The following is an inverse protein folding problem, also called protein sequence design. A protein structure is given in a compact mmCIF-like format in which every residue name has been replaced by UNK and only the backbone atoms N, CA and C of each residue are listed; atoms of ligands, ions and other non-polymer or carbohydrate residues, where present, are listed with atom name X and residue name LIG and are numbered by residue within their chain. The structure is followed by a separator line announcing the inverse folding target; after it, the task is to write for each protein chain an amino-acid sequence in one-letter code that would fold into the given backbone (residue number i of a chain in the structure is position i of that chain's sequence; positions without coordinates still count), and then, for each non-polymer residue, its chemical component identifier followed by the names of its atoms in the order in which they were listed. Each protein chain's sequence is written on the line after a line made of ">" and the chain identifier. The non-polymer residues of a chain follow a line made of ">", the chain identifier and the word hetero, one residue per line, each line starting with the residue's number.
data_IF_835458546986
#
_entry.id   IF_835458546986
#
_cell.length_a   1.000
_cell.length_b   1.000
_cell.length_c   1.000
_cell.angle_alpha   90.00
_cell.angle_beta   90.00
_cell.angle_gamma   90.00
#
_symmetry.space_group_name_H-M   'P 1'
#
loop_
_entity.id
_entity.type
_entity.pdbx_description
1 polymer ?
#
# COMPACT_ATOMS: atom_id res chain seq x y z
N UNK A 1 -24.95 -4.94 -14.22
CA UNK A 1 -25.17 -6.44 -13.85
C UNK A 1 -24.43 -7.11 -15.26
N UNK A 2 -24.89 -6.53 -16.48
CA UNK A 2 -24.26 -7.48 -17.66
C UNK A 2 -22.33 -6.94 -17.84
N UNK A 3 -22.14 -5.55 -17.47
CA UNK A 3 -20.81 -5.48 -17.67
C UNK A 3 -19.65 -5.60 -16.63
N UNK A 4 -20.46 -6.14 -15.24
CA UNK A 4 -19.46 -6.75 -14.43
C UNK A 4 -18.96 -8.17 -14.96
N UNK A 5 -20.23 -9.28 -15.15
CA UNK A 5 -19.95 -10.35 -15.57
C UNK A 5 -19.22 -10.03 -16.62
N UNK A 6 -19.43 -9.86 -17.64
CA UNK A 6 -18.40 -9.43 -18.61
C UNK A 6 -17.09 -9.28 -18.81
N UNK A 7 -16.52 -8.31 -18.12
CA UNK A 7 -15.57 -7.78 -17.57
C UNK A 7 -14.79 -9.13 -16.50
N UNK A 8 -15.32 -9.60 -15.51
CA UNK A 8 -14.82 -10.58 -14.71
C UNK A 8 -14.61 -11.72 -15.49
N UNK A 9 -15.35 -12.42 -16.92
CA UNK A 9 -14.93 -13.22 -17.69
C UNK A 9 -14.33 -13.18 -18.69
N UNK A 10 -13.78 -11.74 -19.29
CA UNK A 10 -12.88 -11.55 -20.51
C UNK A 10 -12.04 -11.21 -20.18
N UNK A 11 -11.99 -10.13 -18.86
CA UNK A 11 -10.29 -9.90 -18.24
C UNK A 11 -10.41 -8.50 -18.92
N UNK A 12 -11.35 -7.57 -19.79
CA UNK A 12 -11.47 -6.82 -20.73
C UNK A 12 -12.46 -5.67 -20.24
N UNK A 13 -12.07 -4.21 -20.20
CA UNK A 13 -12.44 -3.26 -19.57
C UNK A 13 -12.77 -2.38 -20.69
N UNK A 14 -13.88 -1.44 -20.72
CA UNK A 14 -13.90 -0.59 -21.78
C UNK A 14 -12.61 0.93 -21.73
N UNK A 15 -12.54 1.02 -20.28
CA UNK A 15 -11.54 2.25 -20.21
C UNK A 15 -10.30 1.08 -19.35
N UNK A 16 -9.09 0.94 -19.83
CA UNK A 16 -7.92 0.51 -19.52
C UNK A 16 -6.91 1.72 -19.02
N UNK A 17 -6.00 1.52 -17.74
CA UNK A 17 -4.94 1.76 -18.10
C UNK A 17 -3.80 1.34 -18.85
N UNK A 18 -2.62 2.23 -18.39
CA UNK A 18 -1.54 1.57 -19.12
C UNK A 18 -0.89 0.38 -18.95
N UNK A 19 -1.68 -0.70 -19.08
CA UNK A 19 -1.43 -1.77 -18.93
C UNK A 19 -0.15 -2.41 -19.97
N UNK A 20 0.79 -3.34 -19.41
CA UNK A 20 1.76 -4.11 -20.30
C UNK A 20 1.12 -4.77 -21.45
N UNK A 21 1.91 -3.76 -23.45
CA UNK A 21 1.52 -4.56 -23.81
C UNK A 21 1.87 -5.58 -24.61
N UNK A 22 2.66 -5.92 -23.69
CA UNK A 22 3.77 -7.43 -23.83
C UNK A 22 2.81 -8.37 -22.79
N UNK A 23 3.21 -9.77 -23.45
CA UNK A 23 2.97 -11.00 -22.87
C UNK A 23 4.08 -10.50 -21.19
N UNK A 24 3.16 -10.75 -20.11
CA UNK A 24 3.84 -10.95 -18.70
C UNK A 24 3.61 -12.57 -18.68
N UNK A 25 5.15 -12.76 -17.49
CA UNK A 25 4.96 -14.11 -16.84
C UNK A 25 3.84 -14.13 -15.96
N UNK A 26 3.02 -15.62 -16.22
CA UNK A 26 1.85 -15.99 -15.23
C UNK A 26 2.64 -17.09 -14.41
N UNK A 27 1.94 -17.85 -13.42
CA UNK A 27 2.26 -18.23 -12.49
C UNK A 27 2.83 -19.88 -13.40
N UNK A 28 2.02 -19.71 -14.51
CA UNK A 28 2.43 -21.25 -15.26
C UNK A 28 4.05 -20.78 -15.81
N UNK A 29 4.17 -20.09 -15.92
CA UNK A 29 5.79 -19.75 -16.42
C UNK A 29 6.92 -20.23 -15.39
N UNK A 30 6.61 -20.26 -14.13
CA UNK A 30 7.20 -20.57 -13.25
C UNK A 30 7.33 -22.07 -12.90
N UNK A 31 8.96 -22.25 -12.56
CA UNK A 31 9.30 -23.57 -12.23
C UNK A 31 9.53 -23.67 -10.34
N UNK A 32 9.43 -24.18 -9.55
CA UNK A 32 9.66 -24.52 -8.60
C UNK A 32 10.60 -25.83 -8.40
N UNK A 33 11.66 -25.29 -7.58
CA UNK A 33 12.46 -26.78 -7.58
C UNK A 33 11.77 -27.21 -6.54
N UNK A 34 11.70 -28.71 -6.56
CA UNK A 34 11.67 -29.18 -5.49
C UNK A 34 12.44 -29.37 -4.00
N UNK A 35 12.19 -29.01 -3.15
CA UNK A 35 13.16 -28.92 -2.23
C UNK A 35 14.21 -30.08 -2.23
N UNK A 36 14.21 -31.61 -2.30
CA UNK A 36 15.27 -32.55 -2.47
C UNK A 36 16.36 -32.55 -3.69
N UNK A 37 15.86 -31.75 -4.64
CA UNK A 37 17.12 -31.38 -5.54
C UNK A 37 17.90 -30.71 -4.97
N UNK A 38 18.18 -29.74 -4.41
CA UNK A 38 18.74 -28.88 -3.84
C UNK A 38 18.89 -28.50 -2.79
N UNK A 39 18.59 -29.11 -1.55
CA UNK A 39 18.38 -29.09 -0.19
C UNK A 39 17.49 -30.15 0.85
N UNK A 40 17.43 -30.63 1.97
CA UNK A 40 17.42 -31.49 2.55
C UNK A 40 15.76 -31.05 2.81
N UNK A 41 14.39 -31.42 2.46
CA UNK A 41 13.02 -30.81 3.08
C UNK A 41 12.84 -31.13 4.85
N UNK A 42 11.90 -30.02 4.91
CA UNK A 42 11.51 -29.92 6.54
C UNK A 42 11.00 -30.99 6.85
N UNK A 43 11.14 -31.48 7.80
CA UNK A 43 10.91 -32.89 8.79
C UNK A 43 10.02 -32.49 9.66
N UNK A 44 8.83 -32.94 9.38
CA UNK A 44 7.57 -32.27 9.91
C UNK A 44 7.30 -32.20 11.46
N UNK A 45 7.71 -33.33 12.16
CA UNK A 45 8.12 -33.42 13.47
C UNK A 45 9.52 -32.68 14.10
N UNK A 46 10.65 -32.31 13.35
CA UNK A 46 11.18 -31.47 13.94
C UNK A 46 11.33 -29.66 13.89
N UNK A 47 10.35 -29.63 12.58
CA UNK A 47 10.61 -28.27 12.28
C UNK A 47 8.96 -27.90 12.00
N UNK A 48 8.26 -27.06 12.07
CA UNK A 48 7.20 -26.58 11.31
C UNK A 48 7.41 -25.43 10.43
N UNK A 49 6.25 -25.35 8.98
CA UNK A 49 6.52 -24.57 8.08
C UNK A 49 5.56 -23.83 8.55
N UNK A 50 6.03 -22.09 8.99
CA UNK A 50 5.91 -21.37 9.94
C UNK A 50 5.41 -19.94 8.29
N UNK A 51 4.35 -19.48 8.16
CA UNK A 51 4.04 -18.24 7.12
C UNK A 51 4.16 -16.79 8.05
N UNK A 52 4.24 -16.99 9.16
CA UNK A 52 4.85 -15.75 10.07
C UNK A 52 5.88 -14.99 9.49
N UNK A 53 5.39 -13.92 9.65
CA UNK A 53 6.93 -13.03 8.71
C UNK A 53 6.60 -11.52 9.49
N UNK A 54 8.11 -11.26 9.82
CA UNK A 54 8.14 -10.29 10.63
C UNK A 54 9.19 -9.09 10.15
N UNK A 55 8.28 -7.70 9.80
CA UNK A 55 8.78 -6.51 8.93
C UNK A 55 9.08 -5.60 9.58
N UNK A 56 10.26 -4.67 9.27
CA UNK A 56 11.00 -3.69 9.88
C UNK A 56 11.85 -4.15 10.78
N UNK A 57 12.67 -5.29 11.45
CA UNK A 57 13.34 -5.48 12.34
C UNK A 57 14.73 -4.99 12.64
N UNK A 58 15.30 -3.62 11.15
CA UNK A 58 16.46 -3.86 11.33
C UNK A 58 16.75 -2.46 12.10
N UNK A 59 15.44 -1.31 12.19
CA UNK A 59 15.45 -0.32 12.52
C UNK A 59 14.54 0.38 13.56
N UNK A 60 13.05 -0.33 13.15
CA UNK A 60 11.91 -0.09 14.41
C UNK A 60 12.28 -0.69 15.40
N UNK A 61 12.10 -0.07 16.22
CA UNK A 61 11.92 -0.59 17.44
C UNK A 61 10.56 -1.34 18.20
N UNK A 62 9.65 -1.30 17.41
CA UNK A 62 8.42 -2.22 17.48
C UNK A 62 8.20 -2.93 15.77
N UNK A 63 8.83 -3.70 15.46
CA UNK A 63 8.94 -4.49 14.08
C UNK A 63 7.06 -5.20 13.91
N UNK A 64 6.76 -4.99 12.77
CA UNK A 64 5.77 -5.81 12.84
C UNK A 64 5.09 -7.18 12.41
N UNK A 65 4.64 -8.00 13.16
CA UNK A 65 4.80 -9.15 13.19
C UNK A 65 2.97 -9.43 12.17
N UNK A 66 3.28 -10.54 10.93
CA UNK A 66 2.29 -10.78 10.61
C UNK A 66 2.02 -12.41 10.17
N UNK A 67 0.59 -13.03 10.24
CA UNK A 67 0.88 -14.34 10.53
C UNK A 67 0.71 -14.77 8.81
N UNK A 68 1.08 -14.04 7.86
CA UNK A 68 1.32 -14.66 6.60
C UNK A 68 1.89 -13.41 5.84
N UNK A 69 2.53 -14.25 4.71
CA UNK A 69 3.27 -13.00 4.23
C UNK A 69 2.44 -12.29 2.69
N UNK A 70 1.08 -12.55 3.00
CA UNK A 70 0.29 -11.67 2.14
C UNK A 70 -0.26 -10.52 2.58
N UNK A 71 0.30 -9.30 2.15
CA UNK A 71 -0.70 -8.06 2.54
C UNK A 71 -1.81 -7.30 1.75
N UNK A 72 -2.44 -6.81 1.99
CA UNK A 72 -3.40 -5.31 1.47
C UNK A 72 -3.03 -4.15 0.82
N UNK A 73 -2.47 -4.10 -0.03
CA UNK A 73 -1.95 -2.81 -1.04
C UNK A 73 -2.65 -1.30 -0.64
N UNK A 74 -2.07 -0.58 -0.51
CA UNK A 74 -2.37 0.97 -0.32
C UNK A 74 -3.84 1.17 -1.63
N UNK A 75 -5.19 1.19 -1.06
CA UNK A 75 -6.00 1.99 -2.23
C UNK A 75 -6.66 3.15 -1.55
N UNK A 76 -6.55 4.39 -1.81
CA UNK A 76 -7.17 5.51 -0.76
C UNK A 76 -8.66 5.66 -0.52
N UNK A 77 -9.22 5.95 0.63
CA UNK A 77 -10.07 6.62 0.48
C UNK A 77 -10.59 8.34 -0.44
N UNK A 78 -11.79 7.89 -1.15
CA UNK A 78 -11.62 8.50 -1.90
C UNK A 78 -12.05 7.80 -3.61
N UNK A 79 -11.26 7.04 -3.73
CA UNK A 79 -11.38 5.52 -4.55
C UNK A 79 -11.83 4.11 -4.36
N UNK A 80 -11.88 4.21 -3.15
CA UNK A 80 -12.84 3.07 -2.11
C UNK A 80 -13.68 4.04 -1.25
N UNK A 81 -14.94 3.53 -0.98
CA UNK A 81 -15.60 3.82 0.17
C UNK A 81 -14.92 3.83 1.59
N UNK A 82 -15.73 4.79 2.31
CA UNK A 82 -15.43 4.27 3.81
C UNK A 82 -15.68 2.11 4.48
N UNK A 83 -17.32 2.05 3.82
CA UNK A 83 -17.66 0.78 4.45
C UNK A 83 -16.45 -0.32 3.67
N UNK A 84 -15.95 -0.32 2.29
CA UNK A 84 -14.86 -0.93 1.46
C UNK A 84 -13.61 -1.22 2.37
N UNK A 85 -12.95 -0.06 3.14
CA UNK A 85 -12.60 0.39 3.41
C UNK A 85 -12.30 -0.15 5.19
N UNK A 86 -13.28 -0.29 5.82
CA UNK A 86 -13.54 -0.80 6.87
C UNK A 86 -13.64 -2.30 7.00
N UNK A 87 -14.48 -2.85 5.75
CA UNK A 87 -14.55 -4.36 5.37
C UNK A 87 -13.20 -5.33 5.25
N UNK A 88 -12.19 -4.30 4.49
CA UNK A 88 -10.72 -4.34 4.34
C UNK A 88 -10.55 -4.86 5.50
N UNK A 89 -10.28 -3.65 6.31
CA UNK A 89 -9.66 -3.51 7.21
C UNK A 89 -10.13 -5.17 8.47
N UNK A 90 -11.10 -4.90 8.55
CA UNK A 90 -11.25 -6.05 9.25
C UNK A 90 -11.50 -7.46 8.66
N UNK A 91 -11.19 -7.64 7.96
CA UNK A 91 -11.10 -8.99 6.67
C UNK A 91 -9.18 -9.10 6.80
N UNK A 92 -8.54 -7.83 6.99
CA UNK A 92 -7.02 -7.87 7.26
C UNK A 92 -6.55 -8.56 8.54
N UNK A 93 -7.10 -7.98 9.77
CA UNK A 93 -7.29 -8.11 11.09
C UNK A 93 -7.75 -9.75 11.66
N UNK A 94 -8.80 -9.68 10.78
CA UNK A 94 -8.74 -11.38 11.05
C UNK A 94 -8.24 -12.63 10.89
N UNK A 95 -7.43 -12.28 9.14
CA UNK A 95 -6.49 -13.06 8.83
C UNK A 95 -4.61 -13.18 9.23
N UNK A 96 -5.11 -11.76 10.00
CA UNK A 96 -3.33 -11.38 10.88
C UNK A 96 -2.33 -10.75 9.82
N UNK A 97 -2.77 -9.76 9.26
CA UNK A 97 -2.12 -9.14 8.11
C UNK A 97 -2.69 -7.54 8.11
N UNK A 98 -1.77 -7.14 7.14
CA UNK A 98 -2.07 -5.57 7.61
C UNK A 98 -2.93 -5.07 6.01
N UNK A 99 -3.39 -4.01 6.47
CA UNK A 99 -4.18 -2.73 5.20
C UNK A 99 -3.23 -1.47 5.14
N UNK A 100 -3.34 -0.68 3.89
CA UNK A 100 -2.37 -0.08 3.87
C UNK A 100 -3.48 1.46 3.78
N UNK A 101 -3.23 2.40 4.09
CA UNK A 101 -4.38 3.90 3.99
C UNK A 101 -4.41 4.40 2.38
N UNK A 102 -3.52 4.21 1.79
CA UNK A 102 -3.83 4.97 0.33
C UNK A 102 -3.19 6.94 0.63
N UNK A 103 -3.20 7.38 -0.46
CA UNK A 103 -3.59 9.15 -1.01
C UNK A 103 -4.61 9.46 -0.13
N UNK A 104 -5.31 9.18 0.80
CA UNK A 104 -6.46 9.53 1.25
C UNK A 104 -6.54 9.48 2.80
N UNK A 105 -5.34 9.96 3.19
CA UNK A 105 -5.46 9.83 5.06
C UNK A 105 -5.64 9.04 5.46
N UNK A 106 -5.67 8.77 7.20
CA UNK A 106 -6.51 7.46 7.74
C UNK A 106 -7.89 8.06 7.85
N UNK A 107 -8.58 7.11 8.00
CA UNK A 107 -9.75 6.91 8.36
C UNK A 107 -9.85 6.56 9.33
N UNK A 108 -11.52 6.99 10.73
CA UNK A 108 -11.32 6.65 12.07
C UNK A 108 -11.79 4.93 11.58
N UNK A 109 -12.53 4.62 10.25
CA UNK A 109 -13.07 3.47 9.81
C UNK A 109 -11.86 2.20 9.96
N UNK A 110 -11.15 2.97 9.07
CA UNK A 110 -10.08 2.20 8.93
C UNK A 110 -9.13 1.99 10.19
N UNK A 111 -8.62 2.84 11.00
CA UNK A 111 -7.99 2.86 12.52
C UNK A 111 -8.41 1.73 13.09
N UNK A 112 -10.02 1.98 13.53
CA UNK A 112 -11.05 0.80 14.22
C UNK A 112 -10.90 -0.54 13.56
N UNK A 113 -11.01 -1.03 12.46
CA UNK A 113 -11.06 -2.18 11.99
C UNK A 113 -9.96 -3.07 11.18
N UNK A 114 -8.46 -2.42 11.20
CA UNK A 114 -7.24 -2.97 10.82
C UNK A 114 -6.66 -2.85 12.59
N UNK A 115 -6.22 -4.07 13.00
CA UNK A 115 -5.28 -4.33 13.70
C UNK A 115 -3.74 -4.17 13.13
N UNK A 116 -3.26 -3.84 12.19
CA UNK A 116 -2.07 -3.59 11.48
C UNK A 116 -2.52 -2.79 10.53
N UNK A 117 -2.37 -1.76 10.43
CA UNK A 117 -2.22 -0.31 9.57
C UNK A 117 -1.23 -0.02 8.93
N UNK A 118 -0.67 0.33 8.14
CA UNK A 118 0.11 0.76 7.27
C UNK A 118 -0.10 2.28 6.68
N UNK A 119 0.56 3.82 7.11
CA UNK A 119 -0.03 4.91 6.69
C UNK A 119 1.16 4.83 5.41
N UNK A 120 0.20 5.78 4.31
CA UNK A 120 0.94 6.33 3.43
C UNK A 120 1.62 7.35 3.27
N UNK A 121 2.55 7.80 2.47
CA UNK A 121 3.34 9.31 2.55
C UNK A 121 3.56 9.17 0.70
N UNK A 122 2.43 10.09 0.01
CA UNK A 122 3.16 10.20 -1.13
C UNK A 122 3.30 11.71 -1.72
N UNK A 123 3.71 11.92 -2.29
CA UNK A 123 4.58 13.07 -3.21
C UNK A 123 3.45 14.72 -2.44
N UNK A 124 2.09 14.42 -2.63
CA UNK A 124 1.38 15.29 -2.34
C UNK A 124 0.77 15.70 -1.23
N UNK A 125 0.87 14.73 -0.43
CA UNK A 125 0.31 14.77 1.06
C UNK A 125 -0.99 14.81 1.45
N UNK A 126 -1.73 14.53 0.67
CA UNK A 126 -2.84 15.16 0.88
C UNK A 126 -3.73 14.13 1.93
N UNK A 127 -3.99 14.55 3.11
CA UNK A 127 -4.14 14.41 4.21
C UNK A 127 -3.46 13.62 5.12
N UNK A 128 -2.45 13.96 4.42
CA UNK A 128 -0.94 13.52 5.73
C UNK A 128 -0.74 14.26 6.92
N UNK A 129 -1.14 12.97 8.17
CA UNK A 129 -1.46 14.09 9.72
C UNK A 129 -0.67 13.34 10.38
N UNK A 130 0.16 14.13 10.85
CA UNK A 130 1.40 13.50 11.83
C UNK A 130 0.71 12.87 12.82
N UNK A 131 -0.44 13.39 12.96
CA UNK A 131 -1.27 12.58 14.76
C UNK A 131 -1.47 11.31 13.88
N UNK A 132 -2.09 10.85 12.28
CA UNK A 132 -2.37 9.69 12.51
C UNK A 132 -1.18 9.13 11.55
N UNK A 133 0.06 9.50 11.52
CA UNK A 133 1.17 8.85 11.34
C UNK A 133 1.59 8.09 12.47
N UNK A 134 1.66 8.96 13.89
CA UNK A 134 1.90 8.58 15.18
C UNK A 134 0.87 7.36 15.36
N UNK A 135 -0.20 6.97 15.16
CA UNK A 135 -1.27 6.45 15.22
C UNK A 135 -1.10 4.62 14.58
N UNK A 136 -0.14 5.29 13.51
CA UNK A 136 0.06 3.86 11.93
C UNK A 136 0.82 2.71 12.90
N UNK A 137 0.74 1.49 12.27
CA UNK A 137 1.66 0.72 12.72
C UNK A 137 3.12 0.30 12.15
N UNK A 138 3.08 1.01 10.65
CA UNK A 138 4.49 1.43 9.99
C UNK A 138 3.41 2.52 8.87
N UNK A 139 5.13 2.84 8.12
CA UNK A 139 4.56 4.04 7.46
C UNK A 139 5.80 3.45 5.78
N UNK A 140 4.86 3.77 4.67
CA UNK A 140 5.40 3.32 3.46
C UNK A 140 5.32 4.36 2.86
N UNK A 141 6.64 4.94 2.18
CA UNK A 141 6.72 6.16 1.23
C UNK A 141 6.71 5.65 -0.07
N UNK A 142 5.71 6.50 -0.98
CA UNK A 142 5.19 6.17 -2.36
C UNK A 142 6.17 6.77 -3.16
N UNK A 143 7.32 6.39 -4.15
CA UNK A 143 7.99 7.31 -4.59
C UNK A 143 7.24 6.50 -6.20
N UNK A 144 6.78 5.53 -6.27
CA UNK A 144 5.78 5.15 -7.64
C UNK A 144 4.73 3.96 -6.95
N UNK A 145 4.07 3.76 -8.56
CA UNK A 145 3.56 2.57 -8.64
C UNK A 145 2.77 2.16 -9.19
N UNK A 146 3.05 0.93 -9.51
CA UNK A 146 3.06 -0.07 -10.97
C UNK A 146 1.96 0.57 -12.03
N UNK A 147 0.98 0.74 -11.55
CA UNK A 147 -0.22 1.45 -12.59
C UNK A 147 0.22 2.84 -13.79
N UNK A 148 1.23 3.58 -12.63
CA UNK A 148 1.30 4.97 -12.99
C UNK A 148 2.90 5.28 -12.66
N UNK A 149 4.23 4.57 -12.99
CA UNK A 149 5.13 4.66 -12.29
C UNK A 149 6.01 6.61 -12.65
N UNK A 150 5.72 6.34 -13.49
CA UNK A 150 6.20 8.53 -13.05
C UNK A 150 5.32 8.99 -12.87
N UNK A 151 3.37 8.86 -12.42
CA UNK A 151 2.66 9.58 -12.68
C UNK A 151 2.50 9.88 -10.62
N UNK A 152 1.85 10.75 -10.46
CA UNK A 152 0.94 11.42 -9.31
C UNK A 152 -0.37 10.49 -9.03
N UNK A 153 -1.03 10.11 -7.63
CA UNK A 153 -2.42 9.47 -7.82
C UNK A 153 -2.76 10.77 -8.18
N UNK A 154 -4.56 9.94 -8.81
CA UNK A 154 -5.61 10.95 -9.40
C UNK A 154 -6.79 10.42 -8.89
N UNK A 155 -7.39 11.48 -8.79
CA UNK A 155 -9.16 11.17 -8.18
C UNK A 155 -10.22 12.36 -8.88
N UNK A 156 -11.15 11.91 -9.66
CA UNK A 156 -12.29 12.51 -10.12
C UNK A 156 -12.95 13.34 -9.40
N UNK A 157 -12.92 14.53 -9.56
CA UNK A 157 -13.74 15.99 -8.90
C UNK A 157 -15.64 15.04 -8.37
N UNK A 158 -16.11 14.62 -9.75
CA UNK A 158 -17.12 13.63 -8.95
C UNK A 158 -16.85 13.12 -7.80
N UNK A 159 -15.62 12.32 -7.36
CA UNK A 159 -15.62 11.60 -6.65
C UNK A 159 -15.18 11.92 -5.08
N UNK A 160 -14.56 13.48 -5.41
CA UNK A 160 -14.21 14.58 -4.51
C UNK A 160 -15.30 14.73 -3.73
N UNK A 161 -15.86 14.06 -2.70
CA UNK A 161 -17.05 14.59 -1.96
C UNK A 161 -16.79 15.44 -0.56
N UNK A 162 -17.89 16.05 -0.19
CA UNK A 162 -17.57 17.27 1.25
C UNK A 162 -16.50 16.52 1.67
N UNK A 163 -17.20 15.21 2.45
CA UNK A 163 -16.25 13.98 3.60
C UNK A 163 -14.49 14.20 3.15
N UNK A 164 -14.28 13.80 1.47
CA UNK A 164 -12.81 13.72 0.98
C UNK A 164 -12.22 14.99 0.67
N UNK A 165 -13.02 16.07 0.48
CA UNK A 165 -12.36 17.38 -0.13
C UNK A 165 -11.54 17.85 1.61
N UNK A 166 -12.76 17.81 2.97
CA UNK A 166 -12.54 17.90 4.06
C UNK A 166 -11.22 17.29 4.25
N UNK A 167 -10.84 15.84 4.33
CA UNK A 167 -9.51 15.14 4.73
C UNK A 167 -8.26 15.50 3.73
N UNK A 168 -8.30 16.15 2.33
CA UNK A 168 -7.54 16.41 1.97
C UNK A 168 -7.47 17.85 1.72
N UNK A 169 -8.49 18.72 2.41
CA UNK A 169 -8.26 19.87 2.28
C UNK A 169 -8.50 20.80 1.11
N UNK A 170 -9.28 20.40 0.05
CA UNK A 170 -9.48 20.42 -1.44
C UNK A 170 -10.82 20.96 -1.38
N UNK A 171 -11.38 21.50 -2.78
CA UNK A 171 -12.11 21.84 -2.84
C UNK A 171 -13.26 20.51 -3.16
N UNK A 172 -14.30 20.57 -2.80
CA UNK A 172 -15.52 19.87 -3.65
C UNK A 172 -15.57 20.36 -5.06
N UNK A 173 -15.72 18.72 -5.45
CA UNK A 173 -16.06 18.19 -6.97
C UNK A 173 -15.44 18.99 -7.76
N UNK A 174 -14.05 18.96 -7.20
CA UNK A 174 -12.23 19.42 -8.58
C UNK A 174 -11.67 18.07 -8.08
N UNK A 175 -11.10 17.79 -9.54
CA UNK A 175 -9.96 17.27 -9.80
C UNK A 175 -8.79 16.97 -8.97
N UNK A 176 -8.43 15.99 -8.26
CA UNK A 176 -6.93 15.81 -7.27
C UNK A 176 -6.20 15.05 -8.73
N UNK A 177 -5.28 16.09 -8.42
CA UNK A 177 -3.97 15.51 -9.58
C UNK A 177 -2.42 15.50 -8.19
N UNK A 178 -2.06 14.30 -7.65
CA UNK A 178 -0.85 14.63 -7.21
C UNK A 178 0.30 14.80 -8.08
N UNK A 179 1.50 15.53 -7.50
CA UNK A 179 2.81 15.74 -8.07
C UNK A 179 3.11 14.04 -8.60
N UNK A 180 4.06 14.28 -9.56
CA UNK A 180 4.71 13.27 -9.79
C UNK A 180 6.03 13.05 -8.82
N UNK A 181 6.64 13.64 -8.22
CA UNK A 181 7.63 13.81 -7.46
C UNK A 181 7.85 14.31 -5.94
N UNK A 182 8.50 13.47 -4.62
CA UNK A 182 8.01 14.68 -3.27
C UNK A 182 8.25 16.20 -3.39
N UNK A 183 7.76 17.16 -3.43
CA UNK A 183 8.55 18.57 -3.57
C UNK A 183 9.78 19.32 -2.45
N UNK A 184 9.53 17.72 -1.73
CA UNK A 184 10.58 18.24 -0.43
C UNK A 184 12.01 17.37 -0.59
N UNK A 185 12.40 17.22 -1.51
CA UNK A 185 13.32 16.04 -2.12
C UNK A 185 13.79 16.28 -3.26
N UNK A 186 15.29 15.51 -4.02
CA UNK A 186 15.29 15.79 -4.97
C UNK A 186 16.20 14.07 -5.56
N UNK A 187 17.07 14.15 -4.21
CA UNK A 187 18.16 12.24 -4.38
C UNK A 187 17.85 11.85 -3.42
N UNK A 188 18.18 10.63 -3.76
CA UNK A 188 18.67 9.77 -2.70
C UNK A 188 18.88 9.99 -1.23
N UNK A 189 20.06 11.11 -1.14
CA UNK A 189 20.69 11.22 -0.38
C UNK A 189 19.14 12.16 0.88
N UNK A 190 18.58 13.13 0.15
CA UNK A 190 17.56 13.54 0.66
C UNK A 190 16.04 12.76 1.29
N UNK A 191 15.71 11.97 0.52
CA UNK A 191 15.29 10.19 0.88
C UNK A 191 15.82 9.89 2.20
N UNK A 192 17.21 9.77 2.44
CA UNK A 192 17.56 9.39 3.33
C UNK A 192 17.23 9.97 4.81
N UNK A 193 17.73 11.85 4.37
CA UNK A 193 17.15 12.74 5.20
C UNK A 193 15.69 12.67 5.63
N UNK A 194 14.68 12.62 4.53
CA UNK A 194 13.02 12.55 5.00
C UNK A 194 12.93 10.83 6.13
N UNK A 195 13.28 10.04 5.50
CA UNK A 195 13.52 8.88 6.49
C UNK A 195 13.41 8.70 8.05
N UNK A 196 15.14 9.48 8.02
CA UNK A 196 15.72 10.34 9.29
C UNK A 196 14.09 11.16 10.09
N UNK A 197 13.63 12.45 9.36
CA UNK A 197 12.69 12.60 9.98
C UNK A 197 11.65 12.13 10.51
N UNK A 198 10.87 11.03 9.48
CA UNK A 198 9.83 9.87 9.86
C UNK A 198 10.21 8.92 10.71
N UNK A 199 11.52 8.60 11.48
CA UNK A 199 11.96 8.14 12.55
C UNK A 199 11.65 8.83 13.75
N UNK A 200 12.39 10.26 13.81
CA UNK A 200 12.44 11.12 14.57
C UNK A 200 10.60 11.15 15.42
N UNK A 201 9.97 11.79 14.32
CA UNK A 201 8.34 11.82 14.55
C UNK A 201 7.41 10.77 14.91
N UNK A 202 8.18 9.22 15.14
CA UNK A 202 7.66 8.34 15.40
C UNK A 202 8.20 7.58 16.47
N UNK A 203 9.31 8.33 17.60
CA UNK A 203 10.12 7.84 18.32
C UNK A 203 11.16 6.73 18.10
N UNK A 204 11.26 6.40 16.26
CA UNK A 204 11.99 5.07 16.12
C UNK A 204 11.10 3.64 16.25
N UNK A 205 9.91 3.78 16.41
CA UNK A 205 9.03 2.69 16.58
C UNK A 205 8.80 2.03 15.54
N UNK A 206 8.65 3.03 14.40
CA UNK A 206 7.64 1.92 13.36
C UNK A 206 8.38 1.64 12.29
N UNK A 207 8.55 0.61 11.50
CA UNK A 207 8.73 0.29 10.00
C UNK A 207 8.65 1.24 9.17
N UNK A 208 9.69 1.64 8.19
CA UNK A 208 9.23 2.33 7.51
C UNK A 208 9.58 1.95 5.79
N UNK A 209 8.89 1.39 4.92
CA UNK A 209 8.74 0.74 3.70
C UNK A 209 9.36 1.89 2.42
N UNK A 210 9.98 1.41 1.70
CA UNK A 210 9.65 2.38 0.26
C UNK A 210 9.31 2.03 -0.80
N UNK A 211 8.19 2.45 -1.51
CA UNK A 211 7.28 1.29 -2.44
C UNK A 211 8.01 2.08 -3.72
N UNK A 212 8.19 1.48 -4.83
CA UNK A 212 9.27 1.75 -5.52
C UNK A 212 8.03 1.73 -6.93
N UNK A 213 7.58 1.79 -7.98
CA UNK A 213 7.11 1.62 -9.39
C UNK A 213 8.15 1.11 -10.02
N UNK A 214 8.25 0.04 -10.44
CA UNK A 214 8.61 -0.85 -11.75
C UNK A 214 8.83 0.05 -13.12
N UNK A 215 9.95 0.91 -13.68
CA UNK A 215 9.95 1.36 -14.48
C UNK A 215 11.50 1.18 -15.31
N UNK A 216 11.36 1.24 -16.96
CA UNK A 216 12.71 1.02 -17.45
C UNK A 216 13.89 2.21 -16.69
N UNK A 217 14.84 2.04 -16.09
CA UNK A 217 15.96 2.90 -16.51
C UNK A 217 16.42 3.69 -17.71
#
# INVERSE_FOLDING_TARGET
>A
MAYIRRATQCGLYDIRGMGAKRRLPTFDDLVFLTASASRYPLEGYREQCTSRTVLGGRFATKPIELEIPVTIAGMSFGSLSASAKDALGRAASEMGTSTTTGDGGMTPEERRSSKTLVYQCLPSRYGFNPDDLRQADAIEIVIGQGAKPGGGGMLLGQKVSSRVAGMRTLPEGIDQRSACRHPDWTGPDDLAIKIGELREITDWEKPIYVKMGATRV
#
